data_IF_464079305352
#
_entry.id   IF_464079305352
#
_cell.length_a   1.000
_cell.length_b   1.000
_cell.length_c   1.000
_cell.angle_alpha   90.00
_cell.angle_beta   90.00
_cell.angle_gamma   90.00
#
_symmetry.space_group_name_H-M   'P 1'
#
loop_
_entity.id
_entity.type
_entity.pdbx_description
1 polymer ?
#
# COMPACT_ATOMS: atom_id res chain seq x y z
N UNK A 1 18.49 4.76 -3.94
CA UNK A 1 18.35 3.42 -3.44
C UNK A 1 17.61 2.48 -4.07
N UNK A 2 18.15 1.58 -4.61
CA UNK A 2 17.38 0.39 -5.40
C UNK A 2 16.22 -0.42 -4.72
N UNK A 3 14.99 -0.53 -5.38
CA UNK A 3 14.18 -1.37 -4.57
C UNK A 3 14.16 -2.41 -5.38
N UNK A 4 14.65 -3.77 -4.42
CA UNK A 4 14.05 -4.95 -5.02
C UNK A 4 13.18 -5.52 -5.22
N UNK A 5 12.58 -6.12 -5.93
CA UNK A 5 11.06 -6.35 -6.47
C UNK A 5 11.26 -8.10 -5.68
N UNK A 6 10.18 -8.31 -5.41
CA UNK A 6 9.88 -9.82 -4.48
C UNK A 6 8.42 -10.36 -4.52
N UNK A 7 8.32 -11.89 -4.13
CA UNK A 7 7.15 -12.26 -4.28
C UNK A 7 6.62 -11.88 -2.60
N UNK A 8 5.42 -11.47 -2.86
CA UNK A 8 4.76 -10.93 -1.46
C UNK A 8 5.05 -11.79 -0.67
N UNK A 9 5.00 -13.26 -0.05
CA UNK A 9 5.03 -13.51 0.61
C UNK A 9 6.37 -13.53 1.40
N UNK A 10 7.96 -13.82 0.32
CA UNK A 10 8.82 -13.64 0.97
C UNK A 10 9.31 -12.22 1.37
N UNK A 11 9.18 -11.44 1.35
CA UNK A 11 8.72 -9.94 1.04
C UNK A 11 8.03 -9.60 3.02
N UNK A 12 7.15 -10.55 2.99
CA UNK A 12 6.02 -10.32 4.35
C UNK A 12 6.87 -11.09 5.62
N UNK A 13 7.48 -12.25 5.14
CA UNK A 13 8.60 -12.91 5.86
C UNK A 13 9.50 -12.14 6.49
N UNK A 14 10.11 -11.37 5.56
CA UNK A 14 11.42 -10.72 5.95
C UNK A 14 11.37 -9.33 6.84
N UNK A 15 12.34 -9.01 6.63
CA UNK A 15 12.76 -7.43 7.16
C UNK A 15 13.06 -6.37 6.57
N UNK A 16 13.54 -6.32 5.30
CA UNK A 16 13.98 -5.19 4.68
C UNK A 16 12.89 -5.02 3.75
N UNK A 17 12.95 -3.30 3.47
CA UNK A 17 11.82 -2.48 2.74
C UNK A 17 11.94 -3.55 1.23
N UNK A 18 11.14 -3.50 0.45
CA UNK A 18 10.45 -4.66 -0.66
C UNK A 18 9.31 -3.92 -1.65
N UNK A 19 9.52 -3.80 -2.99
CA UNK A 19 8.77 -3.59 -3.87
C UNK A 19 8.04 -5.00 -4.20
N UNK A 20 6.29 -4.38 -4.23
CA UNK A 20 5.16 -5.91 -3.94
C UNK A 20 4.33 -5.79 -5.37
N UNK A 21 3.95 -6.54 -5.62
CA UNK A 21 2.08 -6.49 -5.95
C UNK A 21 1.88 -7.89 -5.68
N UNK A 22 0.64 -7.77 -5.02
CA UNK A 22 0.04 -9.10 -4.11
C UNK A 22 -1.87 -8.18 -4.28
N UNK A 23 -2.10 -9.06 -3.85
CA UNK A 23 -3.95 -9.07 -3.63
C UNK A 23 -4.40 -9.14 -2.23
N UNK A 24 -5.58 -8.36 -1.60
CA UNK A 24 -6.09 -8.38 -0.65
C UNK A 24 -7.40 -8.09 -0.19
N UNK A 25 -8.01 -8.45 0.01
CA UNK A 25 -9.31 -8.36 1.02
C UNK A 25 -9.40 -7.19 2.13
N UNK A 26 -9.88 -6.51 1.82
CA UNK A 26 -10.14 -4.74 2.95
C UNK A 26 -10.84 -5.40 4.35
N UNK A 27 -10.14 -5.25 5.59
CA UNK A 27 -10.57 -5.27 6.25
C UNK A 27 -11.35 -4.41 7.47
N UNK A 28 -10.85 -3.19 7.19
CA UNK A 28 -11.31 -1.97 7.74
C UNK A 28 -11.80 -0.92 7.00
N UNK A 29 -13.01 -0.17 7.28
CA UNK A 29 -13.00 1.23 7.14
C UNK A 29 -11.68 2.11 6.55
N UNK A 30 -11.66 2.84 5.88
CA UNK A 30 -10.15 3.41 5.83
C UNK A 30 -10.37 4.88 6.87
N UNK A 31 -9.60 5.44 7.43
CA UNK A 31 -9.22 6.49 8.03
C UNK A 31 -8.14 7.17 7.12
N UNK A 32 -8.37 8.69 7.20
CA UNK A 32 -7.13 9.54 6.64
C UNK A 32 -6.95 10.49 7.74
N UNK A 33 -5.77 10.80 7.66
CA UNK A 33 -5.05 11.18 8.30
C UNK A 33 -4.11 12.79 7.81
N UNK A 34 -3.72 13.25 7.82
CA UNK A 34 -1.93 14.34 7.50
C UNK A 34 -1.13 13.59 7.93
N UNK A 35 -0.26 13.38 6.92
CA UNK A 35 1.41 13.32 7.21
C UNK A 35 2.23 14.06 7.40
N UNK A 36 3.33 14.50 8.65
CA UNK A 36 3.71 15.48 8.92
C UNK A 36 4.93 15.52 7.92
N UNK A 37 5.82 14.47 7.61
CA UNK A 37 6.54 14.74 6.96
C UNK A 37 5.93 14.59 5.08
N UNK A 38 5.00 13.99 4.77
CA UNK A 38 4.71 14.15 3.44
C UNK A 38 4.03 15.74 3.25
N UNK A 39 3.64 16.35 3.89
CA UNK A 39 2.85 17.31 3.67
C UNK A 39 1.55 16.77 3.46
N UNK A 40 0.88 16.07 3.54
CA UNK A 40 -0.36 15.32 2.20
C UNK A 40 -1.01 14.53 3.12
N UNK A 41 -2.27 14.60 2.99
CA UNK A 41 -3.84 13.80 3.30
C UNK A 41 -3.20 12.27 2.74
N UNK A 42 -3.22 11.20 3.65
CA UNK A 42 -3.15 9.94 3.49
C UNK A 42 -4.52 9.17 3.99
N UNK A 43 -4.96 7.98 3.52
CA UNK A 43 -5.95 7.18 3.69
C UNK A 43 -5.10 5.72 3.97
N UNK A 44 -5.43 4.91 5.14
CA UNK A 44 -5.36 3.78 5.56
C UNK A 44 -6.13 3.02 5.98
N UNK A 45 -6.03 1.35 5.53
CA UNK A 45 -6.98 0.63 5.80
C UNK A 45 -5.61 -0.46 6.00
N UNK A 46 -6.54 -1.08 6.57
CA UNK A 46 -6.40 -3.43 6.84
C UNK A 46 -6.45 -4.14 6.17
N UNK A 47 -5.59 -4.48 5.43
CA UNK A 47 -6.56 -5.62 4.18
C UNK A 47 -5.48 -6.87 4.37
N UNK A 48 -6.04 -8.19 4.36
CA UNK A 48 -5.85 -9.59 4.60
C UNK A 48 -5.11 -10.29 3.22
N UNK A 49 -3.71 -10.24 3.11
CA UNK A 49 -3.36 -10.85 1.84
C UNK A 49 -3.12 -12.65 2.47
N UNK A 50 -2.67 -13.52 1.14
CA UNK A 50 -2.25 -14.82 1.71
C UNK A 50 -1.26 -15.13 2.88
N UNK A 51 -0.05 -14.16 2.90
CA UNK A 51 0.32 -14.27 4.35
C UNK A 51 0.18 -13.53 5.42
N UNK A 52 -1.28 -13.12 5.29
CA UNK A 52 -1.07 -12.35 6.62
C UNK A 52 -1.53 -10.49 6.52
N UNK A 53 -2.41 -10.26 7.59
CA UNK A 53 -2.49 -8.46 7.44
C UNK A 53 -1.40 -7.91 7.21
N UNK A 54 -2.03 -6.91 6.12
CA UNK A 54 -0.97 -5.78 5.89
C UNK A 54 -1.64 -4.36 6.14
N UNK A 55 -0.64 -3.18 6.93
CA UNK A 55 -1.79 -1.51 6.16
C UNK A 55 -1.42 -1.01 4.85
N UNK A 56 -2.18 -0.85 4.06
CA UNK A 56 -2.08 -0.06 3.05
C UNK A 56 -2.28 1.46 3.59
N UNK A 57 -1.59 2.14 3.12
CA UNK A 57 -1.33 3.54 3.23
C UNK A 57 -1.33 4.01 1.63
N UNK A 58 -2.39 5.13 1.54
CA UNK A 58 -2.04 6.17 -0.05
C UNK A 58 -2.23 7.18 -0.17
N UNK A 59 -1.36 7.90 -0.36
CA UNK A 59 -1.31 8.99 -0.70
C UNK A 59 -2.15 9.92 -1.46
N UNK A 60 -4.12 10.57 -1.18
CA UNK A 60 -4.76 10.79 -1.87
C UNK A 60 -4.51 12.31 -2.28
N UNK A 61 -3.11 13.11 -2.07
CA UNK A 61 -2.90 14.31 -2.36
C UNK A 61 -2.46 14.15 -4.03
N UNK A 62 -1.61 12.74 -3.95
CA UNK A 62 -1.21 12.71 -5.54
C UNK A 62 -1.88 11.47 -6.23
N UNK A 63 -2.43 10.78 -5.49
CA UNK A 63 -3.83 10.31 -5.99
C UNK A 63 -5.25 10.11 -6.48
N UNK A 64 -6.04 9.88 -6.99
CA UNK A 64 -7.29 9.96 -6.66
C UNK A 64 -7.79 8.79 -5.11
N UNK A 65 -8.52 9.12 -4.53
CA UNK A 65 -9.12 8.32 -3.31
C UNK A 65 -9.62 6.94 -4.15
N UNK A 66 -9.26 5.66 -3.37
CA UNK A 66 -9.78 4.81 -3.91
C UNK A 66 -11.08 4.34 -2.98
N UNK A 67 -12.09 4.17 -3.34
CA UNK A 67 -13.18 4.17 -2.25
C UNK A 67 -13.39 2.64 -1.75
N UNK A 68 -12.92 1.85 -1.05
CA UNK A 68 -12.70 0.82 -0.46
C UNK A 68 -13.49 0.57 0.93
N UNK A 69 -14.26 -0.68 0.77
CA UNK A 69 -15.34 -0.71 1.69
C UNK A 69 -14.57 -2.11 2.42
N UNK A 70 -14.81 -2.68 3.62
CA UNK A 70 -14.21 -4.03 4.06
C UNK A 70 -15.25 -5.41 2.75
N UNK A 71 -14.02 -6.30 2.88
CA UNK A 71 -14.60 -7.39 2.02
C UNK A 71 -14.45 -6.83 0.68
N UNK A 72 -13.95 -5.58 0.43
CA UNK A 72 -13.16 -5.41 -1.20
C UNK A 72 -12.25 -6.16 -1.54
N UNK A 73 -12.30 -6.97 -2.24
CA UNK A 73 -10.77 -7.33 -2.86
C UNK A 73 -10.12 -6.46 -3.94
N UNK A 74 -8.97 -6.34 -3.87
CA UNK A 74 -7.67 -5.33 -4.49
C UNK A 74 -6.59 -5.79 -4.70
N UNK A 75 -6.07 -5.64 -6.08
CA UNK A 75 -4.27 -5.59 -6.35
C UNK A 75 -3.98 -4.31 -5.76
N UNK A 76 -2.49 -4.54 -5.19
CA UNK A 76 -1.63 -3.64 -4.71
C UNK A 76 -0.66 -3.31 -5.03
N UNK A 77 0.45 -2.56 -5.38
CA UNK A 77 1.79 -1.94 -5.80
C UNK A 77 2.26 -1.19 -5.47
N UNK A 78 3.40 -1.19 -4.05
CA UNK A 78 3.88 -0.48 -3.48
C UNK A 78 4.88 -1.00 -2.91
N UNK A 79 5.37 -0.22 -1.81
CA UNK A 79 6.62 -0.88 -1.34
C UNK A 79 6.37 -1.28 0.12
N UNK A 80 6.59 -2.32 0.53
CA UNK A 80 6.21 -2.85 1.90
C UNK A 80 7.19 -2.79 2.89
N UNK A 81 6.99 -2.15 3.79
CA UNK A 81 7.81 -1.62 5.24
C UNK A 81 7.78 -2.53 6.34
N UNK A 82 8.49 -3.08 7.20
CA UNK A 82 8.24 -3.23 8.70
C UNK A 82 8.57 -2.37 9.59
N UNK A 83 7.43 -1.81 10.74
CA UNK A 83 7.47 -0.97 11.52
C UNK A 83 7.86 -2.47 12.85
N UNK A 84 8.55 -2.01 13.91
CA UNK A 84 8.26 -2.85 15.11
C UNK A 84 6.72 -2.90 15.78
N UNK A 85 6.18 -4.12 16.45
CA UNK A 85 5.18 -3.96 16.66
C UNK A 85 3.97 -3.79 15.88
N UNK A 86 4.11 -3.55 14.39
CA UNK A 86 2.78 -3.26 13.91
C UNK A 86 2.80 -4.06 12.63
N UNK A 87 1.46 -5.14 12.18
CA UNK A 87 1.63 -5.33 10.58
C UNK A 87 2.60 -4.57 9.69
N UNK A 88 3.19 -5.67 8.68
CA UNK A 88 3.54 -5.11 7.79
C UNK A 88 3.13 -3.75 7.07
N UNK A 89 3.57 -2.87 6.47
CA UNK A 89 2.89 -1.40 5.52
C UNK A 89 3.24 -1.45 3.88
N UNK A 90 2.13 -1.44 3.38
CA UNK A 90 2.32 -0.68 1.74
C UNK A 90 2.15 0.76 1.79
N UNK A 91 2.78 1.52 1.48
CA UNK A 91 2.75 2.50 0.85
C UNK A 91 3.42 3.07 -0.76
N UNK A 92 3.40 4.01 -0.77
CA UNK A 92 3.60 4.44 -2.29
C UNK A 92 3.06 3.53 -3.63
N UNK A 93 1.76 3.41 -3.16
CA UNK A 93 0.47 3.11 -3.81
C UNK A 93 0.07 3.94 -4.65
N UNK A 94 0.88 4.77 -5.31
CA UNK A 94 0.44 6.13 -6.85
C UNK A 94 1.50 6.32 -7.55
N UNK A 95 1.66 6.94 -8.38
CA UNK A 95 2.44 7.01 -9.18
C UNK A 95 3.61 8.12 -8.35
N UNK A 96 4.80 8.20 -8.88
CA UNK A 96 5.78 9.09 -8.16
C UNK A 96 5.73 10.48 -8.94
N UNK A 97 5.58 11.48 -8.67
CA UNK A 97 5.30 12.67 -9.58
C UNK A 97 7.18 12.83 -9.66
N UNK A 98 8.08 12.95 -8.17
CA UNK A 98 9.42 13.08 -8.32
C UNK A 98 10.39 12.20 -8.96
N UNK A 99 9.77 11.04 -9.86
CA UNK A 99 10.37 9.84 -10.80
C UNK A 99 11.69 9.20 -9.82
N UNK A 100 11.35 9.27 -8.05
CA UNK A 100 12.65 8.51 -7.60
C UNK A 100 12.30 7.32 -7.55
N UNK A 101 11.12 6.35 -7.43
CA UNK A 101 10.93 5.29 -7.12
C UNK A 101 9.77 4.63 -8.24
N UNK A 102 9.97 3.60 -8.31
CA UNK A 102 8.64 2.93 -9.35
C UNK A 102 7.06 3.28 -9.16
N UNK A 103 6.42 3.52 -9.52
CA UNK A 103 4.97 3.70 -9.65
C UNK A 103 3.71 2.69 -9.09
N UNK A 104 3.05 2.89 -7.89
CA UNK A 104 2.54 2.17 -7.49
C UNK A 104 1.23 2.29 -7.94
N UNK A 105 0.52 1.75 -7.30
CA UNK A 105 -1.13 1.76 -7.24
C UNK A 105 -1.95 0.60 -6.24
N UNK A 106 -3.83 1.19 -6.81
CA UNK A 106 -4.33 0.34 -6.17
C UNK A 106 -5.37 0.27 -6.95
N UNK A 107 -6.00 -1.22 -7.38
CA UNK A 107 -6.91 -1.37 -8.48
C UNK A 107 -8.34 -2.30 -7.48
N UNK A 108 -9.69 -1.29 -7.98
CA UNK A 108 -10.71 -1.85 -7.20
C UNK A 108 -11.51 -1.97 -8.11
N UNK A 109 -11.98 -2.99 -8.43
CA UNK A 109 -13.24 -3.54 -9.62
C UNK A 109 -12.75 -2.94 -11.07
N UNK A 110 -11.64 -3.34 -11.12
CA UNK A 110 -11.14 -3.31 -12.23
C UNK A 110 -10.64 -1.51 -12.58
N UNK A 111 -10.51 -0.66 -11.78
CA UNK A 111 -10.43 0.23 -11.60
C UNK A 111 -9.09 0.82 -11.47
N UNK A 112 -8.12 1.61 -12.11
CA UNK A 112 -6.80 2.21 -11.46
C UNK A 112 -6.78 3.16 -10.68
N UNK A 113 -6.36 3.11 -9.29
CA UNK A 113 -6.09 4.55 -8.70
C UNK A 113 -4.67 4.68 -8.57
N UNK A 114 -4.28 5.38 -9.37
CA UNK A 114 -2.85 5.67 -9.59
C UNK A 114 -2.27 6.88 -9.50
#
# INVERSE_FOLDING_TARGET
MILRKMGFAAAYAGTAPAWVDFTARVLTVPRFFYGSRSHSVHEAFEARSSAGVVEIVDNVSIAPRCPVQPGDCIEVRGQLVHDPGKPPLVHWTHHDPGHRHPDGFIRLRGRLYA
#
